data_IF_297414246764
#
_entry.id   IF_297414246764
#
_cell.length_a   1.000
_cell.length_b   1.000
_cell.length_c   1.000
_cell.angle_alpha   90.00
_cell.angle_beta   90.00
_cell.angle_gamma   90.00
#
_symmetry.space_group_name_H-M   'P 1'
#
loop_
_entity.id
_entity.type
_entity.pdbx_description
1 polymer ?
#
# COMPACT_ATOMS: atom_id res chain seq x y z
N UNK A 1 -21.14 -32.60 -39.31
CA UNK A 1 -20.91 -31.45 -39.77
C UNK A 1 -19.39 -31.19 -39.70
N UNK A 2 -18.40 -31.98 -39.74
CA UNK A 2 -17.16 -31.96 -39.55
C UNK A 2 -16.26 -30.87 -40.09
N UNK A 3 -15.99 -29.53 -39.72
CA UNK A 3 -15.50 -28.36 -40.16
C UNK A 3 -13.88 -28.64 -39.76
N UNK A 4 -13.18 -28.86 -40.41
CA UNK A 4 -11.45 -29.00 -40.54
C UNK A 4 -10.94 -27.74 -40.11
N UNK A 5 -9.49 -28.25 -40.12
CA UNK A 5 -8.44 -27.25 -39.52
C UNK A 5 -8.07 -25.73 -40.15
N UNK A 6 -7.69 -25.04 -38.98
CA UNK A 6 -6.50 -24.61 -39.48
C UNK A 6 -5.37 -24.57 -38.77
N UNK A 7 -4.56 -25.34 -38.80
CA UNK A 7 -3.41 -25.48 -37.74
C UNK A 7 -2.56 -24.86 -38.75
N UNK A 8 -2.58 -23.31 -38.80
CA UNK A 8 -1.87 -22.25 -39.38
C UNK A 8 -0.47 -21.95 -38.88
N UNK A 9 0.87 -21.86 -39.08
CA UNK A 9 1.85 -22.34 -38.55
C UNK A 9 2.42 -21.17 -37.63
N UNK A 10 2.19 -20.54 -36.49
CA UNK A 10 3.05 -19.64 -35.45
C UNK A 10 3.50 -20.42 -34.23
N UNK A 11 4.34 -20.19 -33.66
CA UNK A 11 5.29 -20.95 -32.96
C UNK A 11 4.91 -20.75 -31.45
N UNK A 12 5.07 -22.11 -31.32
CA UNK A 12 3.68 -23.09 -29.80
C UNK A 12 4.06 -22.17 -28.92
N UNK A 13 2.75 -21.86 -28.41
CA UNK A 13 2.68 -20.84 -26.90
C UNK A 13 1.87 -19.96 -26.66
N UNK A 14 1.31 -19.19 -27.32
CA UNK A 14 -0.16 -18.40 -28.05
C UNK A 14 -1.51 -18.19 -28.32
N UNK A 15 -2.70 -18.79 -26.78
CA UNK A 15 -4.20 -18.97 -27.43
C UNK A 15 -4.64 -17.63 -27.23
N UNK A 16 -4.82 -17.01 -28.39
CA UNK A 16 -5.80 -15.92 -28.79
C UNK A 16 -7.12 -16.23 -28.38
N UNK A 17 -7.95 -16.40 -27.09
CA UNK A 17 -9.15 -16.54 -26.86
C UNK A 17 -10.03 -15.13 -27.41
N UNK A 18 -11.07 -14.90 -28.35
CA UNK A 18 -12.26 -14.14 -28.15
C UNK A 18 -13.75 -15.03 -28.40
N UNK A 19 -14.16 -14.68 -27.60
CA UNK A 19 -15.56 -15.19 -27.58
C UNK A 19 -16.53 -15.78 -25.97
N UNK A 20 -17.26 -15.13 -26.11
CA UNK A 20 -18.11 -15.18 -24.74
C UNK A 20 -18.88 -16.65 -24.61
N UNK A 21 -18.36 -17.27 -23.49
CA UNK A 21 -19.08 -18.86 -23.61
C UNK A 21 -19.26 -18.89 -21.67
N UNK A 22 -20.58 -19.70 -22.04
CA UNK A 22 -20.67 -20.11 -20.34
C UNK A 22 -20.36 -21.45 -20.20
N UNK A 23 -19.36 -21.33 -19.38
CA UNK A 23 -19.27 -22.38 -18.10
C UNK A 23 -18.05 -22.28 -17.28
N UNK A 24 -17.86 -22.96 -15.69
CA UNK A 24 -16.84 -22.82 -15.37
C UNK A 24 -15.41 -23.08 -15.53
N UNK A 25 -14.84 -22.17 -16.94
CA UNK A 25 -13.25 -22.70 -17.67
C UNK A 25 -12.57 -22.51 -16.43
N UNK A 26 -11.48 -23.61 -15.92
CA UNK A 26 -9.77 -23.49 -15.59
C UNK A 26 -8.90 -23.47 -17.12
N UNK A 27 -8.67 -22.26 -17.40
CA UNK A 27 -7.63 -21.85 -17.94
C UNK A 27 -6.47 -21.74 -17.89
N UNK A 28 -5.70 -22.72 -18.67
CA UNK A 28 -4.19 -22.59 -18.00
C UNK A 28 -3.49 -23.09 -19.48
N UNK A 29 -2.93 -21.83 -19.76
CA UNK A 29 -2.10 -20.94 -20.80
C UNK A 29 -1.88 -19.91 -20.37
N UNK A 30 -0.97 -19.48 -21.44
CA UNK A 30 -0.07 -18.04 -21.81
C UNK A 30 -1.57 -17.25 -22.53
N UNK A 31 -2.40 -16.95 -21.94
CA UNK A 31 -3.86 -16.16 -22.56
C UNK A 31 -3.27 -14.37 -23.04
N UNK A 32 -3.70 -13.63 -24.12
CA UNK A 32 -3.03 -12.51 -24.99
C UNK A 32 -4.60 -12.42 -25.29
N UNK A 33 -4.93 -11.07 -24.90
CA UNK A 33 -6.08 -10.36 -25.59
C UNK A 33 -6.91 -9.89 -24.37
N UNK A 34 -8.01 -9.58 -24.98
CA UNK A 34 -9.26 -8.86 -24.31
C UNK A 34 -10.00 -10.12 -23.81
N UNK A 35 -10.14 -10.24 -21.85
CA UNK A 35 -11.00 -11.10 -21.53
C UNK A 35 -12.27 -10.34 -20.48
N UNK A 36 -13.52 -10.24 -20.76
CA UNK A 36 -14.87 -10.23 -20.40
C UNK A 36 -15.62 -11.34 -19.82
N UNK A 37 -15.25 -11.86 -18.20
CA UNK A 37 -15.58 -12.93 -17.84
C UNK A 37 -16.97 -12.13 -16.92
N UNK A 38 -18.23 -13.22 -17.17
CA UNK A 38 -19.17 -12.68 -16.64
C UNK A 38 -19.40 -13.64 -14.87
N UNK A 39 -18.57 -14.96 -14.84
CA UNK A 39 -19.13 -15.66 -14.41
C UNK A 39 -17.48 -16.44 -13.58
N UNK A 40 -18.05 -16.93 -12.26
CA UNK A 40 -16.45 -17.59 -11.55
C UNK A 40 -15.71 -18.27 -12.57
N UNK A 41 -14.30 -18.09 -12.49
CA UNK A 41 -13.26 -18.74 -13.39
C UNK A 41 -11.83 -18.94 -12.56
N UNK A 42 -11.18 -19.85 -12.90
CA UNK A 42 -10.06 -20.42 -12.55
C UNK A 42 -8.74 -19.87 -13.78
N UNK A 43 -7.83 -19.30 -13.53
CA UNK A 43 -7.09 -18.79 -14.76
C UNK A 43 -5.54 -18.55 -13.96
N UNK A 44 -4.36 -19.63 -14.59
CA UNK A 44 -3.11 -20.44 -14.32
C UNK A 44 -2.17 -20.28 -15.14
N UNK A 45 -1.74 -19.07 -14.79
CA UNK A 45 -0.54 -18.91 -15.92
C UNK A 45 0.31 -17.73 -16.19
N UNK A 46 0.67 -16.84 -17.35
CA UNK A 46 1.11 -15.52 -17.92
C UNK A 46 -0.20 -14.92 -18.94
N UNK A 47 -0.38 -14.15 -17.69
CA UNK A 47 -1.88 -13.48 -18.25
C UNK A 47 -1.32 -12.37 -19.78
N UNK A 48 -1.94 -11.76 -20.52
CA UNK A 48 -1.67 -10.38 -21.02
C UNK A 48 -2.41 -9.67 -21.44
N UNK A 49 -3.12 -8.34 -21.48
CA UNK A 49 -4.15 -7.63 -22.32
C UNK A 49 -5.29 -7.25 -21.11
N UNK A 50 -6.21 -6.46 -21.13
CA UNK A 50 -7.29 -6.13 -20.21
C UNK A 50 -8.55 -7.43 -19.97
N UNK A 51 -8.11 -7.48 -18.63
CA UNK A 51 -8.96 -8.62 -18.56
C UNK A 51 -10.16 -7.90 -17.47
N UNK A 52 -11.41 -7.94 -17.82
CA UNK A 52 -12.74 -7.31 -17.08
C UNK A 52 -13.53 -8.07 -16.40
N UNK A 53 -13.34 -8.45 -14.85
CA UNK A 53 -13.95 -9.71 -14.30
C UNK A 53 -15.10 -8.57 -13.10
N UNK A 54 -16.70 -9.75 -13.86
CA UNK A 54 -17.83 -9.46 -12.89
C UNK A 54 -18.10 -9.75 -11.53
N UNK A 55 -17.51 -11.52 -11.45
CA UNK A 55 -17.83 -11.84 -10.09
C UNK A 55 -16.41 -12.74 -9.78
N UNK A 56 -16.37 -13.64 -8.52
CA UNK A 56 -15.66 -13.98 -7.93
C UNK A 56 -14.25 -14.84 -9.01
N UNK A 57 -13.15 -14.31 -8.66
CA UNK A 57 -12.24 -15.65 -9.92
C UNK A 57 -10.90 -15.68 -9.13
N UNK A 58 -10.29 -16.71 -9.08
CA UNK A 58 -8.69 -16.70 -8.96
C UNK A 58 -7.72 -16.69 -10.02
N UNK A 59 -6.84 -16.12 -10.07
CA UNK A 59 -5.85 -15.90 -10.71
C UNK A 59 -4.45 -16.09 -10.40
N UNK A 60 -3.64 -16.91 -10.84
CA UNK A 60 -2.13 -17.57 -10.18
C UNK A 60 -1.18 -17.13 -11.36
N UNK A 61 -0.18 -16.29 -11.23
CA UNK A 61 0.55 -16.51 -12.39
C UNK A 61 1.19 -15.04 -12.78
N UNK A 62 1.37 -14.58 -13.90
CA UNK A 62 2.17 -13.54 -14.14
C UNK A 62 0.72 -12.65 -14.68
N UNK A 63 0.43 -11.71 -14.23
CA UNK A 63 0.03 -11.07 -14.96
C UNK A 63 0.28 -9.54 -15.43
N UNK A 64 0.10 -9.21 -17.19
CA UNK A 64 0.43 -8.11 -17.45
C UNK A 64 -0.92 -7.23 -18.14
N UNK A 65 -1.05 -5.56 -17.99
CA UNK A 65 -1.74 -5.08 -18.42
C UNK A 65 -2.89 -4.30 -17.54
N UNK A 66 -3.97 -4.23 -18.13
CA UNK A 66 -4.99 -3.87 -17.17
C UNK A 66 -6.77 -4.52 -16.88
N UNK A 67 -6.44 -4.50 -15.27
CA UNK A 67 -7.61 -5.49 -14.40
C UNK A 67 -8.54 -4.62 -14.64
N UNK A 68 -9.37 -4.99 -14.49
CA UNK A 68 -10.76 -4.33 -13.96
C UNK A 68 -11.75 -5.36 -12.79
N UNK A 69 -11.59 -5.42 -11.93
CA UNK A 69 -12.62 -6.55 -11.19
C UNK A 69 -13.58 -5.63 -10.34
N UNK A 70 -14.69 -6.08 -10.41
CA UNK A 70 -15.99 -6.04 -9.43
C UNK A 70 -16.12 -6.23 -8.50
N UNK A 71 -15.53 -7.37 -8.14
CA UNK A 71 -15.76 -8.45 -6.96
C UNK A 71 -15.19 -9.42 -6.75
N UNK A 72 -14.48 -9.43 -5.49
CA UNK A 72 -14.16 -10.61 -4.81
C UNK A 72 -13.37 -11.48 -5.71
N UNK A 73 -12.23 -11.32 -5.18
CA UNK A 73 -10.93 -12.05 -6.40
C UNK A 73 -9.71 -12.14 -5.09
N UNK A 74 -9.12 -13.22 -5.81
CA UNK A 74 -7.40 -13.80 -5.15
C UNK A 74 -6.62 -13.46 -6.36
N UNK A 75 -5.96 -12.79 -5.94
CA UNK A 75 -4.90 -12.66 -7.25
C UNK A 75 -3.31 -13.24 -6.64
N UNK A 76 -2.17 -14.31 -7.37
CA UNK A 76 -1.21 -15.02 -6.31
C UNK A 76 -0.04 -14.98 -7.91
N UNK A 77 1.10 -13.85 -7.29
CA UNK A 77 2.15 -13.92 -7.99
C UNK A 77 2.29 -13.04 -8.67
N UNK A 78 2.86 -12.36 -9.82
CA UNK A 78 3.46 -11.10 -10.45
C UNK A 78 2.63 -10.49 -11.23
N UNK A 79 2.21 -8.89 -10.74
CA UNK A 79 0.81 -8.43 -11.13
C UNK A 79 1.84 -6.79 -11.75
N UNK A 80 1.68 -6.57 -13.06
CA UNK A 80 2.31 -5.44 -13.54
C UNK A 80 1.43 -4.56 -14.61
N UNK A 81 1.28 -3.28 -14.16
CA UNK A 81 0.25 -2.38 -15.08
C UNK A 81 -0.61 -1.71 -13.88
N UNK A 82 -2.08 -1.60 -14.51
CA UNK A 82 -2.93 -0.94 -13.97
C UNK A 82 -4.00 -1.80 -13.43
N UNK A 83 -4.28 -1.87 -12.03
CA UNK A 83 -5.18 -2.61 -11.47
C UNK A 83 -6.48 -1.66 -10.21
N UNK A 84 -7.69 -2.32 -11.31
CA UNK A 84 -8.57 -1.27 -10.71
C UNK A 84 -9.34 -2.63 -10.04
N UNK A 85 -10.10 -2.08 -8.74
CA UNK A 85 -10.93 -3.30 -7.67
C UNK A 85 -11.92 -2.80 -6.90
N UNK A 86 -13.21 -2.95 -7.18
CA UNK A 86 -14.09 -2.09 -6.32
C UNK A 86 -14.21 -2.86 -5.07
N UNK A 87 -14.33 -4.08 -5.35
CA UNK A 87 -14.75 -5.08 -3.24
C UNK A 87 -14.34 -6.22 -3.46
N UNK A 88 -13.80 -6.00 -1.85
CA UNK A 88 -12.69 -7.29 -1.29
C UNK A 88 -12.24 -8.26 -2.25
N UNK A 89 -10.66 -8.27 -1.84
CA UNK A 89 -9.89 -8.79 -2.12
C UNK A 89 -8.51 -8.73 -2.02
N UNK A 90 -7.76 -9.83 -2.23
CA UNK A 90 -6.36 -10.26 -1.19
C UNK A 90 -5.40 -10.48 -3.17
N UNK A 91 -4.43 -9.99 -2.45
CA UNK A 91 -3.19 -9.81 -3.17
C UNK A 91 -2.37 -10.52 -2.97
N UNK A 92 -1.23 -11.92 -3.39
CA UNK A 92 -0.01 -12.18 -2.91
C UNK A 92 0.80 -12.22 -3.39
N UNK A 93 2.02 -11.39 -3.33
CA UNK A 93 2.82 -11.48 -4.29
C UNK A 93 3.60 -10.31 -4.83
N UNK A 94 4.34 -9.91 -6.12
CA UNK A 94 5.04 -8.90 -6.76
C UNK A 94 4.16 -8.15 -7.46
N UNK A 95 3.43 -6.80 -6.73
CA UNK A 95 3.07 -5.99 -7.84
C UNK A 95 3.66 -4.41 -8.11
N UNK A 96 3.73 -3.99 -9.54
CA UNK A 96 4.23 -3.56 -10.14
C UNK A 96 3.43 -2.56 -10.66
N UNK A 97 3.27 -0.83 -10.91
CA UNK A 97 2.21 -0.19 -11.69
C UNK A 97 1.48 0.19 -10.99
N UNK A 98 0.30 0.55 -11.12
CA UNK A 98 -0.68 1.56 -10.11
C UNK A 98 -1.93 0.65 -10.00
N UNK A 99 -2.26 0.50 -8.70
CA UNK A 99 -3.23 0.18 -8.00
C UNK A 99 -4.07 1.01 -7.61
N UNK A 100 -5.78 0.32 -7.99
CA UNK A 100 -6.70 1.37 -7.18
C UNK A 100 -8.04 0.80 -6.87
N UNK A 101 -8.25 0.88 -5.60
CA UNK A 101 -9.07 -0.08 -4.81
C UNK A 101 -10.07 0.99 -3.58
N UNK A 102 -11.41 0.16 -3.96
CA UNK A 102 -12.35 1.11 -3.53
C UNK A 102 -12.80 0.85 -2.10
N UNK A 103 -12.87 -0.65 -1.53
CA UNK A 103 -13.26 -1.24 -0.22
C UNK A 103 -12.75 -2.67 -0.12
N UNK A 104 -12.21 -2.44 0.74
CA UNK A 104 -11.25 -3.68 1.88
C UNK A 104 -10.29 -5.19 1.38
N UNK A 105 -9.27 -4.14 1.27
CA UNK A 105 -7.95 -4.95 0.59
C UNK A 105 -7.15 -5.32 1.73
N UNK A 106 -6.74 -6.49 1.25
CA UNK A 106 -5.58 -7.21 1.95
C UNK A 106 -4.47 -7.52 0.84
N UNK A 107 -3.17 -7.28 0.94
CA UNK A 107 -1.76 -7.03 -0.09
C UNK A 107 -0.55 -7.33 0.73
N UNK A 108 -0.09 -8.78 0.63
CA UNK A 108 1.16 -9.46 0.97
C UNK A 108 2.43 -9.43 -0.53
N UNK A 109 3.16 -8.95 -0.17
CA UNK A 109 4.66 -9.26 -0.33
C UNK A 109 5.06 -7.64 -0.95
N UNK A 110 5.64 -7.36 -2.32
CA UNK A 110 6.28 -6.22 -2.48
C UNK A 110 5.25 -5.33 -3.27
N UNK A 111 5.42 -4.30 -3.15
CA UNK A 111 4.19 -3.18 -3.72
C UNK A 111 5.09 -2.28 -4.08
N UNK A 112 5.52 -2.02 -5.71
CA UNK A 112 6.00 -0.57 -6.22
C UNK A 112 5.26 0.14 -7.04
N UNK A 113 4.83 1.38 -6.95
CA UNK A 113 4.48 2.27 -8.31
C UNK A 113 3.93 3.25 -7.15
N UNK A 114 2.17 3.07 -7.73
CA UNK A 114 1.38 3.80 -7.13
C UNK A 114 0.02 3.27 -6.40
N UNK A 115 -0.26 3.60 -5.13
CA UNK A 115 -1.32 2.66 -4.61
C UNK A 115 -2.34 3.81 -3.97
N UNK A 116 -3.27 3.36 -4.52
CA UNK A 116 -5.07 4.51 -4.17
C UNK A 116 -5.93 3.51 -3.41
N UNK A 117 -6.42 4.06 -2.34
CA UNK A 117 -7.20 3.16 -1.41
C UNK A 117 -8.28 3.83 -0.42
N UNK A 118 -9.02 3.47 -0.56
CA UNK A 118 -10.36 3.94 -0.48
C UNK A 118 -10.76 3.74 1.17
N UNK A 119 -11.21 2.36 1.24
CA UNK A 119 -11.41 2.22 2.49
C UNK A 119 -10.27 0.88 2.99
N UNK A 120 -10.19 0.95 4.39
CA UNK A 120 -9.94 -0.32 4.71
C UNK A 120 -9.12 -1.09 4.27
N UNK A 121 -7.92 -1.06 4.48
CA UNK A 121 -6.42 -1.94 4.44
C UNK A 121 -5.52 -3.08 4.67
N UNK A 122 -5.07 -3.72 4.38
CA UNK A 122 -4.05 -4.20 5.22
C UNK A 122 -2.72 -4.63 4.06
N UNK A 123 -1.65 -4.19 4.55
CA UNK A 123 -0.74 -4.17 3.58
C UNK A 123 0.53 -5.02 4.39
N UNK A 124 1.08 -6.26 4.01
CA UNK A 124 1.70 -6.66 4.65
C UNK A 124 3.56 -7.23 3.29
N UNK A 125 4.22 -6.17 3.63
CA UNK A 125 5.75 -6.93 3.02
C UNK A 125 6.37 -5.36 2.80
N UNK A 126 6.96 -4.94 1.57
CA UNK A 126 7.78 -3.84 1.22
C UNK A 126 6.83 -3.17 0.19
N UNK A 127 6.73 -1.92 0.46
CA UNK A 127 5.69 -0.75 -0.60
C UNK A 127 7.31 0.18 -0.61
N UNK A 128 7.00 0.65 -2.21
CA UNK A 128 8.31 0.95 -2.73
C UNK A 128 7.18 2.56 -3.64
N UNK A 129 7.15 3.81 -3.42
CA UNK A 129 6.51 4.41 -4.01
C UNK A 129 5.91 5.24 -3.62
N UNK A 130 4.48 5.91 -4.04
CA UNK A 130 3.33 7.15 -4.12
C UNK A 130 2.32 5.97 -2.99
N UNK A 131 1.80 5.84 -2.35
CA UNK A 131 0.76 5.07 -1.25
C UNK A 131 -0.06 6.38 -0.61
N UNK A 132 -1.24 6.44 -1.68
CA UNK A 132 -2.66 7.88 -1.02
C UNK A 132 -3.77 6.74 -0.50
N UNK A 133 -3.81 6.78 1.14
CA UNK A 133 -5.05 6.17 1.92
C UNK A 133 -5.75 6.44 2.29
N UNK A 134 -7.37 6.84 2.17
CA UNK A 134 -8.36 7.52 2.81
C UNK A 134 -8.79 7.12 4.36
N UNK A 135 -9.29 6.41 4.21
CA UNK A 135 -10.11 5.48 5.72
C UNK A 135 -9.30 4.28 6.26
N UNK A 136 -8.72 3.85 7.45
CA UNK A 136 -8.49 2.49 8.21
C UNK A 136 -7.64 1.76 7.51
N UNK A 137 -6.13 1.68 8.03
CA UNK A 137 -5.07 0.91 7.16
C UNK A 137 -3.88 0.76 8.51
N UNK A 138 -3.67 -0.64 7.93
CA UNK A 138 -2.49 -1.30 8.55
C UNK A 138 -1.64 -1.70 7.68
N UNK A 139 -0.49 -0.69 7.54
CA UNK A 139 0.66 -1.54 6.76
C UNK A 139 1.91 -2.03 7.85
N UNK A 140 2.07 -3.19 7.74
CA UNK A 140 3.38 -4.12 8.38
C UNK A 140 4.40 -4.60 7.40
N UNK A 141 5.44 -3.54 7.73
CA UNK A 141 7.07 -4.00 6.67
C UNK A 141 7.56 -2.84 6.47
N UNK A 142 8.05 -2.27 5.53
CA UNK A 142 9.16 -1.37 5.06
C UNK A 142 8.49 -0.86 3.63
N UNK A 143 8.34 0.38 4.18
CA UNK A 143 7.60 1.66 3.17
C UNK A 143 8.72 2.43 3.15
N UNK A 144 8.79 2.72 1.60
CA UNK A 144 9.79 3.63 0.83
C UNK A 144 9.21 4.83 -0.06
N UNK A 145 9.23 6.03 0.41
CA UNK A 145 8.54 7.00 -0.95
C UNK A 145 7.51 7.95 0.15
N UNK A 146 6.58 8.14 -0.58
CA UNK A 146 5.50 9.18 -0.22
C UNK A 146 4.43 8.33 0.35
N UNK A 147 3.80 8.46 1.10
CA UNK A 147 2.79 8.29 1.89
C UNK A 147 1.86 9.35 2.02
N UNK A 148 0.67 9.04 1.77
CA UNK A 148 -0.40 9.90 2.34
C UNK A 148 -1.70 9.76 2.85
N UNK A 149 -1.89 10.13 3.91
CA UNK A 149 -2.80 9.29 5.14
C UNK A 149 -3.86 10.24 5.61
N UNK A 150 -5.03 10.12 5.53
CA UNK A 150 -6.12 10.81 6.02
C UNK A 150 -6.42 10.84 7.12
N UNK A 151 -6.77 8.94 7.88
CA UNK A 151 -7.46 8.52 8.72
C UNK A 151 -7.33 7.67 9.29
N UNK A 152 -6.77 7.46 10.76
CA UNK A 152 -6.71 5.81 11.28
C UNK A 152 -5.58 5.17 10.51
N UNK A 153 -4.52 5.40 10.83
CA UNK A 153 -3.69 4.22 10.60
C UNK A 153 -2.93 3.96 11.57
N UNK A 154 -2.05 2.65 11.01
CA UNK A 154 -1.05 1.95 11.97
C UNK A 154 -0.03 1.13 11.08
N UNK A 155 0.65 2.00 11.25
CA UNK A 155 2.23 1.61 10.14
C UNK A 155 3.20 0.66 11.52
N UNK A 156 3.61 -0.85 11.00
CA UNK A 156 4.42 -0.82 11.61
C UNK A 156 5.79 -1.63 10.89
N UNK A 157 6.92 -1.07 11.11
CA UNK A 157 8.39 -1.33 11.01
C UNK A 157 9.58 -0.28 9.99
N UNK A 158 9.70 -0.43 9.34
CA UNK A 158 10.75 0.90 8.71
C UNK A 158 10.06 1.52 7.60
N UNK A 159 10.08 2.76 7.95
CA UNK A 159 9.34 4.19 7.09
C UNK A 159 10.72 4.75 6.39
N UNK A 160 10.60 4.92 5.64
CA UNK A 160 11.80 6.05 4.90
C UNK A 160 11.40 6.61 3.60
N UNK A 161 11.18 8.14 3.42
CA UNK A 161 10.72 9.41 2.69
C UNK A 161 9.85 10.09 3.34
N UNK A 162 8.71 10.60 2.82
CA UNK A 162 7.81 11.57 3.39
C UNK A 162 6.59 10.65 3.79
N UNK A 163 6.02 11.35 4.77
CA UNK A 163 4.69 10.74 5.50
C UNK A 163 3.95 12.02 5.90
N UNK A 164 2.75 11.76 5.55
CA UNK A 164 1.77 12.86 5.56
C UNK A 164 0.61 12.54 6.25
N UNK A 165 0.57 12.86 7.65
CA UNK A 165 -1.26 12.21 7.83
C UNK A 165 -2.06 13.07 8.50
N UNK A 166 -3.09 13.06 8.59
CA UNK A 166 -4.09 13.80 8.81
C UNK A 166 -4.61 13.06 10.92
N UNK A 167 -5.40 12.35 10.79
CA UNK A 167 -5.76 11.91 11.98
C UNK A 167 -5.68 10.57 12.58
N UNK A 168 -5.24 10.46 13.43
CA UNK A 168 -5.02 9.67 14.46
C UNK A 168 -4.12 8.28 13.98
N UNK A 169 -2.85 8.67 14.37
CA UNK A 169 -1.77 8.02 14.07
C UNK A 169 -0.82 6.92 14.79
N UNK A 170 -0.74 5.22 14.64
CA UNK A 170 0.28 5.18 15.36
C UNK A 170 1.46 4.55 14.31
N UNK A 171 2.35 4.82 14.52
CA UNK A 171 3.68 4.15 14.26
C UNK A 171 4.53 3.58 15.06
N UNK A 172 5.36 2.39 14.41
CA UNK A 172 5.54 1.81 15.27
C UNK A 172 7.06 1.26 14.49
N UNK A 173 8.62 1.64 15.49
CA UNK A 173 9.64 0.98 14.33
C UNK A 173 10.57 2.52 13.45
N UNK A 174 11.12 2.25 12.75
CA UNK A 174 12.06 2.81 12.34
C UNK A 174 11.75 4.08 11.23
N UNK A 175 11.30 5.75 12.17
CA UNK A 175 11.26 6.60 10.80
C UNK A 175 12.43 6.82 10.16
N UNK A 176 12.06 7.17 9.11
CA UNK A 176 13.73 8.12 8.55
C UNK A 176 13.16 8.88 7.36
N UNK A 177 13.23 10.42 7.49
CA UNK A 177 13.21 11.19 6.32
C UNK A 177 12.12 12.26 7.18
N UNK A 178 10.89 12.65 6.50
CA UNK A 178 10.00 13.82 6.70
C UNK A 178 8.80 13.59 7.17
N UNK A 179 8.36 13.94 8.57
CA UNK A 179 7.30 13.44 8.70
C UNK A 179 6.21 14.69 9.27
N UNK A 180 4.99 14.64 8.51
CA UNK A 180 4.19 15.99 9.07
C UNK A 180 3.24 14.81 9.49
N UNK A 181 2.56 15.10 10.47
CA UNK A 181 1.22 15.12 11.33
C UNK A 181 0.50 16.20 11.73
N UNK A 182 -1.01 16.10 11.58
CA UNK A 182 -1.78 17.12 12.26
C UNK A 182 -2.64 17.15 13.34
N UNK A 183 -3.17 15.69 13.90
CA UNK A 183 -3.46 15.58 14.67
C UNK A 183 -3.43 14.48 15.73
N UNK A 184 -3.67 13.94 16.65
CA UNK A 184 -3.17 12.67 17.65
C UNK A 184 -2.08 11.72 17.47
N UNK A 185 -1.12 11.35 17.74
CA UNK A 185 0.11 10.23 16.99
C UNK A 185 0.33 10.04 18.13
N UNK A 186 0.65 8.42 18.06
CA UNK A 186 1.71 7.84 18.73
C UNK A 186 2.96 7.22 17.94
N UNK A 187 4.30 7.80 17.83
CA UNK A 187 5.43 7.22 17.71
C UNK A 187 6.67 6.51 18.65
N UNK A 188 6.97 5.31 18.25
CA UNK A 188 7.36 3.88 18.70
C UNK A 188 8.02 3.99 18.14
N UNK A 189 9.65 3.41 18.37
CA UNK A 189 11.12 3.48 17.99
C UNK A 189 11.72 4.47 17.79
N UNK A 190 12.77 4.39 16.75
CA UNK A 190 13.72 5.51 16.08
C UNK A 190 13.28 6.23 15.35
N UNK A 191 13.10 7.30 15.46
CA UNK A 191 12.68 9.17 14.42
C UNK A 191 14.32 9.37 14.23
N UNK A 192 14.64 9.68 13.08
CA UNK A 192 15.30 10.05 12.23
C UNK A 192 14.80 11.53 11.16
N UNK A 193 15.19 12.46 11.08
CA UNK A 193 14.73 13.49 10.10
C UNK A 193 14.26 14.52 10.64
N UNK A 194 13.15 15.22 9.72
CA UNK A 194 12.26 16.29 10.16
C UNK A 194 10.97 15.30 10.87
N UNK A 195 10.62 15.70 11.90
CA UNK A 195 9.57 15.90 12.17
C UNK A 195 8.56 16.91 12.21
N UNK A 196 7.00 17.31 11.73
CA UNK A 196 6.40 18.48 12.33
C UNK A 196 5.22 18.09 12.35
N UNK A 197 4.55 18.48 14.01
CA UNK A 197 3.19 17.94 14.77
C UNK A 197 2.90 18.88 14.85
N UNK A 198 1.18 19.00 14.49
CA UNK A 198 0.51 20.40 15.50
C UNK A 198 -0.38 20.23 16.41
N UNK A 199 -0.79 18.57 16.84
CA UNK A 199 -1.40 18.59 18.13
C UNK A 199 -1.44 16.96 18.57
N UNK A 200 -0.85 17.51 19.68
CA UNK A 200 -1.35 16.37 20.82
C UNK A 200 -0.54 15.05 20.71
N UNK A 201 0.37 14.62 20.84
CA UNK A 201 1.55 13.42 20.54
C UNK A 201 2.01 13.04 21.84
N UNK A 202 2.72 11.76 21.60
CA UNK A 202 3.69 11.01 22.30
C UNK A 202 4.66 9.95 21.17
N UNK A 203 5.65 10.44 21.95
CA UNK A 203 7.03 9.53 21.06
C UNK A 203 7.94 9.27 21.97
N UNK A 204 8.11 7.99 21.93
CA UNK A 204 8.89 6.83 22.79
C UNK A 204 9.92 6.65 21.78
N UNK A 205 11.17 6.53 22.55
CA UNK A 205 12.32 6.13 21.39
C UNK A 205 13.63 6.83 21.61
N UNK A 206 14.27 6.87 20.13
CA UNK A 206 15.46 7.57 20.44
C UNK A 206 14.84 8.89 18.91
N UNK A 207 14.78 10.02 19.20
CA UNK A 207 14.69 11.11 18.22
C UNK A 207 15.67 11.70 17.73
N UNK A 208 16.14 11.78 16.31
CA UNK A 208 17.68 12.35 15.95
C UNK A 208 17.30 13.25 15.10
N UNK A 209 16.99 14.61 15.07
CA UNK A 209 16.90 15.77 13.77
C UNK A 209 16.12 16.95 14.34
N UNK A 210 15.42 17.25 13.46
CA UNK A 210 14.71 18.54 14.07
C UNK A 210 13.31 17.74 14.23
N UNK A 211 12.93 18.49 15.63
CA UNK A 211 11.17 18.59 15.70
C UNK A 211 10.41 19.38 16.14
N UNK A 212 9.55 19.81 15.16
CA UNK A 212 8.89 21.11 15.43
C UNK A 212 7.38 20.86 16.03
N UNK A 213 7.16 21.04 17.22
CA UNK A 213 5.88 20.74 17.76
C UNK A 213 5.10 21.61 18.18
N UNK A 214 4.07 21.94 17.93
CA UNK A 214 2.90 23.45 18.01
C UNK A 214 2.24 23.33 19.66
N UNK A 215 1.69 22.04 19.52
CA UNK A 215 1.14 21.67 20.86
C UNK A 215 0.96 20.40 21.42
N UNK A 216 0.74 20.70 23.17
CA UNK A 216 0.68 19.45 23.94
C UNK A 216 1.36 18.01 23.75
N UNK A 217 2.65 17.56 24.40
CA UNK A 217 3.11 16.63 23.95
C UNK A 217 4.17 16.12 24.84
N UNK A 218 4.46 14.74 25.01
CA UNK A 218 5.13 13.31 25.70
C UNK A 218 6.29 12.90 25.02
N UNK A 219 7.77 13.55 25.20
CA UNK A 219 8.59 12.44 24.90
C UNK A 219 9.25 11.83 26.09
N UNK A 220 9.33 10.57 25.74
CA UNK A 220 10.01 9.23 26.32
C UNK A 220 11.66 9.24 26.02
N UNK A 221 12.39 9.06 26.02
CA UNK A 221 13.66 8.51 25.57
C UNK A 221 14.85 9.09 25.58
N UNK A 222 15.84 9.20 24.42
CA UNK A 222 16.88 10.16 24.15
C UNK A 222 16.50 10.82 22.65
N UNK A 223 16.88 12.00 23.18
CA UNK A 223 16.54 13.28 22.44
C UNK A 223 17.85 13.92 21.89
N UNK A 224 18.12 13.82 20.19
CA UNK A 224 19.22 14.45 19.74
C UNK A 224 18.93 15.13 18.43
N UNK A 225 19.41 16.71 19.04
CA UNK A 225 18.64 17.20 17.65
C UNK A 225 18.05 18.46 18.08
N UNK A 226 17.51 19.27 17.11
CA UNK A 226 16.57 20.68 17.48
C UNK A 226 15.44 19.97 17.50
N UNK A 227 15.03 20.50 18.72
CA UNK A 227 14.18 20.88 19.30
C UNK A 227 13.15 22.17 19.45
N UNK A 228 12.07 22.32 18.87
CA UNK A 228 11.46 23.38 18.94
C UNK A 228 9.68 23.35 19.30
N UNK A 229 9.33 23.87 20.76
CA UNK A 229 8.75 23.72 21.02
C UNK A 229 7.50 24.42 21.69
N UNK A 230 6.39 25.00 21.43
CA UNK A 230 5.74 26.43 21.76
C UNK A 230 4.70 26.39 22.38
N UNK A 231 4.24 24.68 23.38
CA UNK A 231 3.30 25.06 24.35
C UNK A 231 3.40 23.66 24.81
N UNK A 232 2.70 23.64 26.28
CA UNK A 232 3.03 21.99 27.54
C UNK A 232 3.40 21.14 26.74
N UNK A 233 4.56 20.48 27.37
CA UNK A 233 5.44 19.33 26.97
C UNK A 233 5.78 18.50 28.43
N UNK A 234 6.69 17.42 27.83
CA UNK A 234 7.32 16.88 28.89
C UNK A 234 8.10 15.72 28.41
N UNK A 235 9.34 15.97 28.85
CA UNK A 235 10.39 15.39 28.15
C UNK A 235 10.97 14.72 29.64
N UNK A 236 11.07 13.07 29.27
CA UNK A 236 11.73 11.92 29.87
C UNK A 236 12.70 11.35 29.35
N UNK A 237 13.95 11.55 30.01
CA UNK A 237 15.08 10.76 28.98
C UNK A 237 16.48 11.78 29.14
N UNK A 238 17.02 11.06 28.30
CA UNK A 238 18.67 12.22 27.81
C UNK A 238 18.16 13.16 26.99
N UNK A 239 18.46 14.25 26.69
CA UNK A 239 18.85 15.45 26.45
C UNK A 239 20.06 15.63 25.65
N UNK A 240 20.19 15.47 24.32
CA UNK A 240 22.19 16.24 23.80
C UNK A 240 21.24 16.75 22.60
N UNK A 241 20.57 18.15 22.56
CA UNK A 241 20.28 18.95 21.14
C UNK A 241 20.48 19.98 21.93
N UNK A 242 19.54 21.19 21.14
CA UNK A 242 19.35 22.30 21.07
C UNK A 242 17.72 22.14 21.64
N UNK A 243 17.33 22.69 22.43
CA UNK A 243 16.12 23.00 22.98
C UNK A 243 15.49 24.67 23.04
N UNK A 244 14.32 24.73 22.07
CA UNK A 244 14.01 26.23 22.34
C UNK A 244 12.44 25.80 22.32
N UNK A 245 12.17 26.40 23.40
CA UNK A 245 10.84 26.33 24.12
C UNK A 245 10.42 27.61 24.57
N UNK A 246 9.44 27.60 23.80
CA UNK A 246 8.19 29.05 23.71
C UNK A 246 6.77 29.12 24.32
N UNK A 247 7.39 29.19 26.11
CA UNK A 247 5.75 28.98 26.64
C UNK A 247 4.88 30.41 26.51
N UNK A 248 3.65 30.36 26.33
CA UNK A 248 3.01 31.79 26.50
C UNK A 248 2.13 31.34 27.46
#
# INVERSE_FOLDING_TARGET
MIIERSIGQYPLGCIIVRGTERERRRKGAVLKGNDNERERHLKIGALKGNDNERERHLKVGALKGNDNERERHLKIGVLKGNDNERERHLKIGALKGNDNERERHLKVGALKGNDNERERHLKIGVLKGNDNERERHLKIGALKGNDNERERHLKVGALKGNDNERERHLKIGVLKGNDNERERHLKIGALKGNDNERERHLKVGALKGNDNERERHLKIGVLKGNDNERERHLKIGALKGNDNERER
#
